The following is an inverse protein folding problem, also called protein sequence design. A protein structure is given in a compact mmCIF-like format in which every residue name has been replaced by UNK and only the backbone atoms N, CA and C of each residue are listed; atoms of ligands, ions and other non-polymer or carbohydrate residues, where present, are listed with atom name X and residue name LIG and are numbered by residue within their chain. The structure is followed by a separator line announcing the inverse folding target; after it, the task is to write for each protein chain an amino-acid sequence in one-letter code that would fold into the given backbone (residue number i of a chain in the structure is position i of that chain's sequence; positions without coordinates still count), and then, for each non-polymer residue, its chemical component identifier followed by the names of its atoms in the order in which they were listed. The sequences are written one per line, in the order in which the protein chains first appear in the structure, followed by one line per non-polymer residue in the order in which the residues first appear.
data_IF_223094929166
#
_entry.id   IF_223094929166
#
_cell.length_a   1.000
_cell.length_b   1.000
_cell.length_c   1.000
_cell.angle_alpha   90.00
_cell.angle_beta   90.00
_cell.angle_gamma   90.00
#
_symmetry.space_group_name_H-M   'P 1'
#
loop_
_entity.id
_entity.type
_entity.pdbx_description
1 polymer ?
#
# COMPACT_ATOMS: atom_id res chain seq x y z
N UNK A 1 -15.93 11.52 -12.73
CA UNK A 1 -15.70 9.73 -12.46
C UNK A 1 -16.93 10.31 -11.03
N UNK A 2 -17.95 9.74 -11.31
CA UNK A 2 -18.75 9.10 -10.06
C UNK A 2 -18.27 8.28 -8.84
N UNK A 3 -18.06 8.37 -8.13
CA UNK A 3 -16.80 7.71 -6.84
C UNK A 3 -18.28 7.39 -5.86
N UNK A 4 -18.54 6.40 -5.66
CA UNK A 4 -19.24 5.80 -4.90
C UNK A 4 -18.24 5.43 -3.34
N UNK A 5 -19.00 5.83 -2.33
CA UNK A 5 -18.61 5.22 -0.96
C UNK A 5 -19.30 3.80 -0.39
N UNK A 6 -18.63 2.99 -0.26
CA UNK A 6 -19.14 1.77 0.42
C UNK A 6 -18.30 1.54 1.62
N UNK A 7 -19.02 1.18 2.62
CA UNK A 7 -18.77 0.52 3.91
C UNK A 7 -18.68 -0.85 3.72
N UNK A 8 -17.56 -1.72 4.89
CA UNK A 8 -17.58 -2.83 4.68
C UNK A 8 -17.16 -3.87 3.16
N UNK A 9 -16.44 -3.00 2.31
CA UNK A 9 -16.18 -3.41 1.09
C UNK A 9 -14.58 -4.24 1.68
N UNK A 10 -14.47 -5.21 0.66
CA UNK A 10 -13.16 -6.13 1.07
C UNK A 10 -11.94 -5.52 1.30
N UNK A 11 -11.26 -3.85 0.31
CA UNK A 11 -10.67 -3.45 0.54
C UNK A 11 -10.11 -2.64 1.76
N UNK A 12 -10.73 -2.16 2.66
CA UNK A 12 -10.76 -2.16 4.26
C UNK A 12 -10.17 -3.28 4.97
N UNK A 13 -10.83 -3.75 4.87
CA UNK A 13 -9.74 -5.43 5.21
C UNK A 13 -8.27 -5.59 4.54
N UNK A 14 -8.50 -5.36 3.51
CA UNK A 14 -6.78 -5.58 2.67
C UNK A 14 -6.08 -4.49 3.06
N UNK A 15 -6.72 -3.60 3.12
CA UNK A 15 -5.95 -2.29 3.74
C UNK A 15 -5.67 -2.59 4.86
N UNK A 16 -5.90 -3.15 6.00
CA UNK A 16 -5.91 -3.31 7.17
C UNK A 16 -4.84 -4.42 7.11
N UNK A 17 -4.34 -5.35 6.23
CA UNK A 17 -3.85 -6.58 6.69
C UNK A 17 -2.99 -6.22 6.08
N UNK A 18 -2.54 -5.82 4.83
CA UNK A 18 -1.20 -4.96 4.06
C UNK A 18 -0.38 -4.06 5.16
N UNK A 19 -1.18 -3.19 5.72
CA UNK A 19 -0.38 -2.21 6.28
C UNK A 19 -0.17 -3.01 7.97
N UNK A 20 -0.61 -4.27 8.53
CA UNK A 20 -0.30 -4.79 9.40
C UNK A 20 1.29 -5.78 9.18
N UNK A 21 1.17 -6.36 7.58
CA UNK A 21 1.96 -7.31 7.22
C UNK A 21 3.55 -6.70 7.44
N UNK A 22 3.10 -4.93 6.64
CA UNK A 22 4.15 -4.25 6.71
C UNK A 22 4.79 -3.73 8.37
N UNK A 23 4.23 -3.53 9.08
CA UNK A 23 4.40 -3.07 10.20
C UNK A 23 5.34 -4.22 10.85
N UNK A 24 4.68 -5.32 10.35
CA UNK A 24 5.13 -6.99 11.25
C UNK A 24 6.32 -7.18 10.32
N UNK A 25 6.97 -6.50 9.38
CA UNK A 25 8.07 -6.98 8.34
C UNK A 25 7.81 -8.29 8.05
N UNK A 26 6.44 -8.70 7.43
CA UNK A 26 5.62 -10.25 7.23
C UNK A 26 6.21 -9.94 5.73
N UNK A 27 7.20 -10.09 5.05
CA UNK A 27 7.25 -9.76 3.15
C UNK A 27 6.46 -10.53 2.64
N UNK A 28 6.18 -12.03 2.97
CA UNK A 28 5.18 -12.83 2.39
C UNK A 28 3.62 -12.11 2.01
N UNK A 29 3.12 -12.07 3.16
CA UNK A 29 2.03 -11.51 3.16
C UNK A 29 1.91 -9.88 2.65
N UNK A 30 3.04 -8.89 2.50
CA UNK A 30 2.76 -7.43 2.81
C UNK A 30 2.69 -7.99 0.51
N UNK A 31 3.70 -8.87 0.09
CA UNK A 31 3.82 -9.39 -1.21
C UNK A 31 2.76 -9.79 -1.73
N UNK A 32 1.63 -10.54 -0.88
CA UNK A 32 0.40 -11.15 -1.24
C UNK A 32 -0.79 -9.77 -2.00
N UNK A 33 -0.47 -8.82 -1.01
CA UNK A 33 -1.52 -7.95 -1.19
C UNK A 33 -1.03 -7.10 -2.37
N UNK A 34 -0.06 -7.07 -2.93
CA UNK A 34 0.36 -5.92 -4.10
C UNK A 34 -0.37 -6.64 -5.33
N UNK A 35 -0.40 -5.79 -6.21
CA UNK A 35 -1.01 -5.86 -7.44
C UNK A 35 0.47 -6.69 -8.21
N UNK A 36 -0.07 -6.96 -9.38
CA UNK A 36 0.51 -7.64 -10.42
C UNK A 36 2.11 -6.28 -10.98
N UNK A 37 1.21 -4.77 -11.04
CA UNK A 37 1.90 -3.73 -11.65
C UNK A 37 3.09 -3.71 -10.52
N UNK A 38 3.05 -3.58 -9.33
CA UNK A 38 3.35 -3.13 -7.96
C UNK A 38 4.67 -4.36 -7.92
N UNK A 39 4.22 -5.94 -7.84
CA UNK A 39 5.01 -6.52 -7.99
C UNK A 39 6.38 -6.59 -9.11
N UNK A 40 5.85 -6.28 -10.47
CA UNK A 40 6.78 -6.52 -11.13
C UNK A 40 7.49 -4.84 -11.22
N UNK A 41 6.84 -3.63 -10.78
CA UNK A 41 7.34 -2.38 -10.15
C UNK A 41 9.35 -2.97 -8.94
N UNK A 42 8.47 -3.48 -8.53
CA UNK A 42 9.66 -4.10 -7.01
C UNK A 42 10.61 -5.15 -7.59
N UNK A 43 10.35 -6.20 -8.29
CA UNK A 43 11.11 -6.79 -9.05
C UNK A 43 12.37 -5.92 -9.80
N UNK A 44 11.71 -4.93 -10.68
CA UNK A 44 12.75 -4.56 -11.44
C UNK A 44 13.72 -2.95 -10.68
N UNK A 45 13.26 -2.72 -9.38
CA UNK A 45 14.00 -1.98 -8.59
C UNK A 45 14.97 -2.94 -7.96
N UNK A 46 14.25 -4.66 -7.52
CA UNK A 46 15.50 -5.02 -6.85
C UNK A 46 16.87 -5.86 -7.94
N UNK A 47 15.92 -5.65 -9.49
CA UNK A 47 17.21 -6.04 -10.42
C UNK A 47 18.03 -4.92 -10.71
N UNK A 48 17.66 -3.96 -10.40
CA UNK A 48 18.66 -2.41 -10.19
C UNK A 48 19.48 -2.58 -9.32
N UNK A 49 19.17 -2.46 -8.31
CA UNK A 49 19.78 -2.64 -7.37
C UNK A 49 20.80 -3.68 -6.71
N UNK A 50 20.50 -4.96 -7.20
CA UNK A 50 21.21 -5.97 -6.98
C UNK A 50 22.22 -6.23 -8.05
N UNK A 51 22.28 -5.43 -9.39
CA UNK A 51 23.21 -5.31 -10.57
C UNK A 51 22.89 -6.66 -11.35
N UNK A 52 21.52 -7.23 -10.91
CA UNK A 52 21.23 -8.13 -12.05
C UNK A 52 19.87 -8.11 -12.93
N UNK A 53 20.32 -8.89 -14.07
CA UNK A 53 19.31 -8.87 -15.24
C UNK A 53 17.91 -8.88 -14.30
N UNK A 54 17.02 -8.45 -15.55
CA UNK A 54 15.17 -8.35 -14.96
C UNK A 54 14.79 -9.82 -15.10
N UNK A 55 15.44 -10.86 -15.94
CA UNK A 55 14.76 -12.04 -16.14
C UNK A 55 15.05 -13.09 -15.05
N UNK A 56 16.08 -13.08 -14.17
CA UNK A 56 16.88 -13.20 -13.12
C UNK A 56 15.87 -12.91 -11.62
N UNK A 57 15.78 -11.45 -11.64
CA UNK A 57 14.89 -11.01 -10.82
C UNK A 57 13.07 -11.12 -10.73
N UNK A 58 12.68 -11.46 -11.94
CA UNK A 58 11.87 -11.58 -12.15
C UNK A 58 10.62 -13.04 -11.44
N UNK A 59 9.81 -12.84 -11.16
CA UNK A 59 8.80 -14.15 -11.02
C UNK A 59 9.23 -13.99 -9.71
N UNK A 60 9.63 -13.74 -7.95
CA UNK A 60 9.47 -13.64 -6.92
C UNK A 60 8.25 -13.93 -6.51
N UNK A 61 8.70 -14.82 -5.91
CA UNK A 61 7.59 -15.90 -5.17
C UNK A 61 7.26 -15.40 -4.04
N UNK A 62 5.88 -16.04 -3.50
CA UNK A 62 5.30 -15.05 -2.25
C UNK A 62 6.09 -15.85 -1.11
N UNK A 63 7.00 -16.69 -1.34
CA UNK A 63 7.06 -18.07 -0.15
C UNK A 63 8.27 -17.54 0.28
N UNK A 64 8.37 -17.42 1.78
CA UNK A 64 9.43 -17.45 2.31
C UNK A 64 11.08 -17.94 2.19
N UNK A 65 10.83 -18.87 1.37
CA UNK A 65 11.61 -19.79 0.59
C UNK A 65 12.58 -19.01 -0.41
N UNK A 66 11.98 -17.97 -0.92
CA UNK A 66 12.54 -17.41 -1.82
C UNK A 66 13.08 -16.27 -1.14
N UNK A 67 14.70 -16.24 -1.71
CA UNK A 67 15.65 -15.94 -0.50
C UNK A 67 15.36 -13.76 -1.28
N UNK A 68 14.93 -13.51 -2.44
CA UNK A 68 14.87 -12.53 -3.13
C UNK A 68 13.60 -11.79 -2.52
N UNK A 69 12.71 -12.46 -1.96
CA UNK A 69 11.54 -11.80 -1.71
C UNK A 69 11.91 -10.19 -0.38
N UNK A 70 12.34 -10.63 0.52
CA UNK A 70 12.58 -9.90 1.81
C UNK A 70 13.48 -9.03 1.29
N UNK A 71 14.15 -8.84 0.24
CA UNK A 71 15.37 -7.52 -0.57
C UNK A 71 14.50 -6.97 -1.46
N UNK A 72 13.44 -7.38 -2.10
CA UNK A 72 12.23 -6.84 -2.48
C UNK A 72 11.12 -5.65 -2.21
N UNK A 73 10.94 -6.42 -0.95
CA UNK A 73 9.92 -5.87 -0.16
C UNK A 73 10.43 -4.91 0.61
N UNK A 74 11.19 -4.79 1.14
CA UNK A 74 12.11 -4.35 1.70
C UNK A 74 12.45 -2.43 1.68
N UNK A 75 12.54 -1.58 0.10
CA UNK A 75 12.48 -0.62 0.00
C UNK A 75 10.96 0.13 0.23
N UNK A 76 9.92 -1.18 -0.19
CA UNK A 76 7.98 -0.71 0.26
C UNK A 76 8.10 -0.51 1.41
N UNK A 77 8.23 -1.48 2.36
CA UNK A 77 8.65 -1.29 3.85
C UNK A 77 9.23 -0.12 4.56
N UNK A 78 10.47 0.50 4.17
CA UNK A 78 10.98 1.50 4.69
C UNK A 78 10.35 2.91 4.34
N UNK A 79 9.51 3.07 2.90
CA UNK A 79 8.72 3.94 2.64
C UNK A 79 7.65 4.32 3.28
N UNK A 80 7.22 3.12 3.57
CA UNK A 80 5.69 3.79 4.68
C UNK A 80 5.87 3.63 6.26
N UNK A 81 6.74 2.90 6.47
CA UNK A 81 7.46 2.99 7.34
C UNK A 81 7.89 4.41 7.67
N UNK A 82 8.66 4.58 6.48
CA UNK A 82 9.23 6.73 7.28
C UNK A 82 7.69 7.51 6.97
N UNK A 83 7.21 7.24 6.09
CA UNK A 83 5.43 8.40 5.75
C UNK A 83 4.64 8.08 6.56
N UNK A 84 4.70 6.68 7.57
CA UNK A 84 3.80 6.45 8.68
C UNK A 84 3.83 6.76 10.16
N UNK A 85 5.63 7.14 9.98
CA UNK A 85 5.82 7.45 11.42
C UNK A 85 6.22 6.36 12.11
N UNK A 86 6.50 5.11 11.70
CA UNK A 86 7.10 4.12 12.02
C UNK A 86 6.30 2.78 12.28
N UNK A 87 6.85 2.05 13.05
CA UNK A 87 6.25 0.36 12.73
C UNK A 87 5.09 0.10 13.71
N UNK A 88 5.46 0.86 14.78
CA UNK A 88 4.03 0.89 15.78
C UNK A 88 2.90 2.22 15.75
N UNK A 89 2.93 2.72 14.35
CA UNK A 89 1.83 3.70 13.98
C UNK A 89 1.28 3.61 13.20
N UNK A 90 1.53 2.45 12.39
CA UNK A 90 1.20 2.18 10.83
C UNK A 90 0.10 1.28 11.47
N UNK A 91 -0.42 0.48 12.32
CA UNK A 91 -1.49 -0.20 12.72
C UNK A 91 -2.74 0.38 13.74
N UNK A 92 -2.18 1.83 13.85
CA UNK A 92 -3.31 2.72 14.45
C UNK A 92 -4.02 3.77 13.69
N UNK A 93 -3.55 3.72 12.43
CA UNK A 93 -4.25 4.63 11.39
C UNK A 93 -5.53 4.17 10.92
N UNK A 94 -6.82 4.68 11.27
CA UNK A 94 -8.23 4.53 10.69
C UNK A 94 -7.96 3.99 9.13
N UNK A 95 -8.82 3.13 8.48
CA UNK A 95 -9.01 3.01 7.49
C UNK A 95 -10.45 3.29 7.05
N UNK A 96 -10.94 4.37 6.22
CA UNK A 96 -12.14 5.03 5.41
C UNK A 96 -12.89 4.04 5.01
N UNK A 97 -14.42 3.85 4.74
CA UNK A 97 -15.05 3.46 4.10
C UNK A 97 -14.62 3.59 1.91
N UNK A 98 -14.44 2.32 1.64
CA UNK A 98 -14.03 2.43 0.50
C UNK A 98 -14.80 3.35 -0.72
N UNK A 99 -13.91 4.07 -1.30
CA UNK A 99 -14.28 4.95 -2.27
C UNK A 99 -14.04 4.31 -4.08
N UNK A 100 -15.48 3.49 -4.09
CA UNK A 100 -15.41 2.63 -5.58
C UNK A 100 -16.03 3.73 -6.94
N UNK A 101 -14.21 3.78 -7.44
CA UNK A 101 -14.04 4.56 -8.55
C UNK A 101 -14.49 4.02 -9.95
N UNK A 102 -14.68 2.35 -10.38
CA UNK A 102 -15.28 1.22 -10.89
C UNK A 102 -15.72 0.48 -10.77
N UNK A 103 -15.63 -0.69 -11.62
CA UNK A 103 -15.92 -2.28 -10.71
C UNK A 103 -13.89 -2.64 -10.79
N UNK A 104 -12.76 -1.82 -11.28
CA UNK A 104 -11.81 -2.56 -11.22
C UNK A 104 -11.05 -1.61 -10.19
N UNK A 105 -11.39 -0.27 -9.90
CA UNK A 105 -10.09 0.65 -8.86
C UNK A 105 -11.53 1.18 -7.68
N UNK A 106 -10.80 0.92 -6.74
CA UNK A 106 -11.27 1.27 -5.79
C UNK A 106 -9.72 1.58 -4.68
N UNK A 107 -9.96 3.35 -3.85
CA UNK A 107 -9.36 3.44 -2.98
C UNK A 107 -9.73 3.26 -1.29
N UNK A 108 -8.89 3.65 -0.24
CA UNK A 108 -9.24 3.74 0.71
C UNK A 108 -8.19 4.86 1.41
N UNK A 109 -8.76 5.96 2.77
CA UNK A 109 -8.25 6.66 3.35
C UNK A 109 -7.53 6.19 4.34
N UNK A 110 -6.17 6.51 4.43
CA UNK A 110 -5.80 6.29 5.49
C UNK A 110 -5.74 7.82 6.91
N UNK A 111 -6.99 7.45 7.66
CA UNK A 111 -7.02 8.66 8.40
C UNK A 111 -5.97 8.50 9.88
N UNK A 112 -5.71 9.70 10.51
CA UNK A 112 -4.32 10.39 11.17
C UNK A 112 -4.89 9.37 12.77
N UNK A 113 -3.99 8.51 13.18
CA UNK A 113 -4.22 8.22 14.20
C UNK A 113 -4.46 9.82 15.58
N UNK A 114 -5.86 9.31 16.07
CA UNK A 114 -6.10 10.63 16.88
C UNK A 114 -5.84 9.99 18.45
N UNK A 115 -5.07 8.90 18.88
CA UNK A 115 -4.85 8.17 20.28
C UNK A 115 -6.31 8.01 20.60
N UNK A 116 -6.42 8.17 22.01
CA UNK A 116 -7.67 8.31 23.18
C UNK A 116 -8.41 9.62 22.97
N UNK A 117 -8.41 10.29 22.36
CA UNK A 117 -9.33 11.16 21.67
C UNK A 117 -10.14 11.09 21.10
N UNK A 118 -11.41 10.87 21.42
CA UNK A 118 -13.06 10.49 20.50
C UNK A 118 -13.03 11.72 20.17
N UNK A 119 -13.06 12.73 20.08
CA UNK A 119 -13.88 14.23 19.09
C UNK A 119 -12.78 14.60 18.97
N UNK A 120 -12.31 14.84 17.28
CA UNK A 120 -11.18 15.80 17.30
C UNK A 120 -12.13 16.67 15.81
N UNK A 121 -11.37 17.48 15.95
CA UNK A 121 -12.08 18.37 15.42
C UNK A 121 -11.85 18.03 13.35
N UNK A 122 -13.10 18.86 12.42
CA UNK A 122 -12.64 18.61 11.17
C UNK A 122 -11.42 18.83 10.35
N UNK A 123 -10.89 19.92 11.22
CA UNK A 123 -9.28 20.02 10.77
C UNK A 123 -8.65 19.36 10.49
N UNK A 124 -8.97 18.66 11.68
CA UNK A 124 -7.60 17.62 11.94
C UNK A 124 -8.53 15.84 11.62
N UNK A 125 -9.58 16.27 10.76
CA UNK A 125 -9.65 14.88 10.12
C UNK A 125 -9.20 14.56 8.71
N UNK A 126 -7.92 15.46 8.59
CA UNK A 126 -7.45 15.48 6.55
C UNK A 126 -7.22 13.84 6.45
N UNK A 127 -7.48 13.01 5.92
CA UNK A 127 -6.33 11.87 5.47
C UNK A 127 -5.61 12.51 5.17
N UNK A 128 -4.52 11.09 5.85
CA UNK A 128 -2.66 11.74 5.53
C UNK A 128 -2.57 11.31 3.98
N UNK A 129 -2.91 10.28 3.76
CA UNK A 129 -2.14 9.11 2.29
C UNK A 129 -3.34 8.59 2.03
N UNK A 130 -3.38 7.72 1.07
CA UNK A 130 -4.77 6.81 0.49
C UNK A 130 -3.75 5.22 0.53
N UNK A 131 -4.68 4.05 -0.06
CA UNK A 131 -4.36 3.29 -0.64
C UNK A 131 -5.40 3.05 -1.97
N UNK A 132 -4.74 2.82 -3.18
CA UNK A 132 -5.42 2.56 -4.10
C UNK A 132 -5.43 1.00 -4.05
N UNK A 133 -6.64 0.53 -4.83
CA UNK A 133 -6.89 -1.36 -5.04
C UNK A 133 -6.91 -1.02 -6.46
N UNK A 134 -6.23 -2.25 -7.35
CA UNK A 134 -7.24 -2.92 -8.32
C UNK A 134 -7.65 -4.12 -8.10
N UNK A 135 -8.89 -4.82 -8.93
CA UNK A 135 -9.31 -5.91 -9.25
C UNK A 135 -8.42 -6.74 -9.87
N UNK A 136 -7.57 -7.48 -9.68
CA UNK A 136 -7.00 -8.75 -10.32
C UNK A 136 -7.46 -9.85 -9.88
N UNK A 137 -7.78 -10.78 -10.84
CA UNK A 137 -8.27 -12.47 -10.49
C UNK A 137 -9.47 -12.16 -9.45
N UNK A 138 -10.27 -11.72 -9.43
CA UNK A 138 -11.38 -11.34 -8.10
C UNK A 138 -11.11 -10.94 -7.18
N UNK A 139 -9.84 -10.78 -6.65
CA UNK A 139 -9.32 -10.15 -5.35
C UNK A 139 -8.72 -8.65 -5.94
N UNK A 140 -8.56 -7.81 -4.41
CA UNK A 140 -8.77 -6.46 -4.35
C UNK A 140 -7.09 -6.40 -4.03
N UNK A 141 -5.95 -5.56 -5.03
CA UNK A 141 -5.04 -5.58 -4.32
C UNK A 141 -4.10 -4.28 -4.50
N UNK A 142 -3.65 -3.70 -3.53
CA UNK A 142 -2.44 -2.60 -3.53
C UNK A 142 -2.33 -1.82 -4.93
N UNK A 143 -2.45 -1.40 -5.02
CA UNK A 143 -1.56 -0.48 -6.60
C UNK A 143 -1.22 0.41 -6.08
N UNK A 144 0.60 0.71 -6.15
CA UNK A 144 1.64 1.80 -5.67
C UNK A 144 1.36 2.70 -6.75
N UNK A 145 1.27 2.16 -8.07
CA UNK A 145 1.08 2.92 -9.13
C UNK A 145 0.06 3.98 -8.78
N UNK A 146 -1.18 3.40 -9.00
CA UNK A 146 -2.56 4.21 -9.34
C UNK A 146 -2.51 4.29 -7.42
N UNK A 147 -1.68 4.35 -6.43
CA UNK A 147 -2.03 5.57 -5.19
C UNK A 147 -0.93 6.27 -5.38
N UNK A 148 -0.16 6.53 -6.49
CA UNK A 148 0.65 7.48 -6.69
C UNK A 148 -0.26 8.55 -7.41
N UNK A 149 -1.11 8.14 -8.77
CA UNK A 149 -1.91 8.93 -9.32
C UNK A 149 -3.25 9.41 -8.43
N UNK A 150 -3.66 8.54 -8.06
CA UNK A 150 -4.98 9.38 -7.30
C UNK A 150 -5.03 10.30 -5.97
N UNK A 151 -3.08 10.14 -5.38
CA UNK A 151 -2.26 11.21 -3.83
C UNK A 151 -2.28 11.88 -5.06
N UNK A 152 -1.77 12.25 -6.08
CA UNK A 152 -1.75 13.56 -6.79
C UNK A 152 -2.57 14.37 -6.90
N UNK A 153 -3.50 13.69 -7.29
CA UNK A 153 -5.04 13.96 -7.69
C UNK A 153 -5.82 14.76 -6.31
N UNK A 154 -5.24 13.93 -5.19
CA UNK A 154 -6.26 14.20 -3.97
C UNK A 154 -5.26 15.16 -3.29
N UNK A 155 -4.11 15.78 -3.59
CA UNK A 155 -3.30 16.98 -3.21
C UNK A 155 -2.38 16.07 -1.95
N UNK A 156 -2.34 14.84 -1.81
CA UNK A 156 -1.79 13.85 -0.91
C UNK A 156 -0.31 13.36 -1.42
N UNK A 157 0.26 13.03 -0.02
CA UNK A 157 1.61 12.55 -0.46
C UNK A 157 1.70 11.29 -1.09
N UNK A 158 2.98 11.29 -1.90
CA UNK A 158 2.94 10.26 -3.08
C UNK A 158 3.77 9.17 -2.37
N UNK A 159 3.28 7.40 -2.04
CA UNK A 159 3.95 6.63 -1.46
C UNK A 159 4.97 6.07 -2.00
N UNK A 160 4.93 6.53 -3.62
CA UNK A 160 6.40 5.70 -4.25
C UNK A 160 7.44 6.76 -4.11
N UNK A 161 7.13 8.36 -3.91
CA UNK A 161 8.45 9.13 -3.87
C UNK A 161 9.47 8.61 -2.93
N UNK A 162 9.19 7.90 -2.19
CA UNK A 162 10.06 7.62 -0.93
C UNK A 162 10.85 6.04 -1.42
N UNK A 163 10.27 5.85 -2.34
CA UNK A 163 10.75 4.02 -3.14
C UNK A 163 12.17 4.55 -3.91
N UNK A 164 11.84 5.90 -4.58
CA UNK A 164 12.86 6.71 -5.17
C UNK A 164 14.44 6.47 -4.58
N UNK A 165 15.03 5.36 -4.19
CA UNK A 165 16.19 5.95 -4.16
C UNK A 165 17.50 4.60 -3.98
#
# INVERSE_FOLDING_TARGET
MNVKIAFEHPTQLAATSFLRAIAAGDAASAWAHLSRETRGLLEGLYAARAQVALHTAAGVESSVDDARLAEAVAPLRGSILAALGGSDRVGAFGVSGARVVDRAIAYVLLLPDFGDERIVSEPDWRPSHLLAFVRESGEWLVDLGKTAELSADAELPDPLGAIRR
#
